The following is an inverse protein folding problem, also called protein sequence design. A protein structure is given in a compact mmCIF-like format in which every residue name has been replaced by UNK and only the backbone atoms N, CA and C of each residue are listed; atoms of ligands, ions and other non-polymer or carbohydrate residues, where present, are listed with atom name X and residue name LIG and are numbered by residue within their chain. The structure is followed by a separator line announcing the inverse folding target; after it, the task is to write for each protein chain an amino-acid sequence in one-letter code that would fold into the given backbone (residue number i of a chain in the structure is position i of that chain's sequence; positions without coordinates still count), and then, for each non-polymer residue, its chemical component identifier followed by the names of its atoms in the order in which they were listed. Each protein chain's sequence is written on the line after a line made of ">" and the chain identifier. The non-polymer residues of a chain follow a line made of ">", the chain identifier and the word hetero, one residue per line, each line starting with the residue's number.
data_IF_867835761855
#
_entry.id   IF_867835761855
#
_cell.length_a   1.000
_cell.length_b   1.000
_cell.length_c   1.000
_cell.angle_alpha   90.00
_cell.angle_beta   90.00
_cell.angle_gamma   90.00
#
_symmetry.space_group_name_H-M   'P 1'
#
loop_
_entity.id
_entity.type
_entity.pdbx_description
1 polymer ?
#
# COMPACT_ATOMS: atom_id res chain seq x y z
N UNK A 1 8.40 13.39 0.79
CA UNK A 1 7.82 12.80 -0.73
C UNK A 1 7.38 11.62 0.10
N UNK A 2 8.39 10.78 0.44
CA UNK A 2 7.89 9.07 1.00
C UNK A 2 6.20 9.09 2.11
N UNK A 3 6.68 10.10 2.88
CA UNK A 3 5.36 10.24 3.82
C UNK A 3 3.92 10.41 3.21
N UNK A 4 4.16 11.19 2.50
CA UNK A 4 2.98 11.59 1.13
C UNK A 4 2.61 10.73 0.49
N UNK A 5 3.72 10.09 -0.13
CA UNK A 5 3.15 8.72 -1.31
C UNK A 5 2.66 7.54 -0.74
N UNK A 6 2.90 7.05 0.88
CA UNK A 6 2.66 6.35 1.45
C UNK A 6 0.81 6.38 2.14
N UNK A 7 0.63 7.97 1.74
CA UNK A 7 -0.82 7.97 2.58
C UNK A 7 -1.59 7.96 1.71
N UNK A 8 -1.05 8.51 0.35
CA UNK A 8 -2.00 8.51 -0.87
C UNK A 8 -2.13 7.26 -1.54
N UNK A 9 -1.00 6.19 -1.67
CA UNK A 9 -1.09 4.75 -2.29
C UNK A 9 -2.19 4.48 -1.19
N UNK A 10 -2.15 4.21 0.28
CA UNK A 10 -2.83 3.61 1.03
C UNK A 10 -4.27 3.88 1.31
N UNK A 11 -4.78 5.11 1.00
CA UNK A 11 -6.29 5.91 0.82
C UNK A 11 -6.31 5.30 -0.70
N UNK A 12 -5.91 5.07 -1.35
CA UNK A 12 -6.42 4.79 -2.60
C UNK A 12 -6.65 3.47 -3.07
N UNK A 13 -5.67 2.11 -2.24
CA UNK A 13 -5.88 0.88 -2.35
C UNK A 13 -6.99 0.52 -2.00
N UNK A 14 -6.83 1.36 -0.46
CA UNK A 14 -8.59 1.27 0.36
C UNK A 14 -9.92 1.36 -0.47
N UNK A 15 -10.02 2.52 -1.08
CA UNK A 15 -10.73 2.84 -1.82
C UNK A 15 -11.41 1.59 -2.73
N UNK A 16 -10.18 1.46 -3.61
CA UNK A 16 -10.12 0.23 -4.77
C UNK A 16 -11.23 -0.78 -3.85
N UNK A 17 -10.83 -1.37 -2.74
CA UNK A 17 -11.45 -2.45 -1.79
C UNK A 17 -12.76 -2.02 -1.24
N UNK A 18 -12.96 -0.83 -1.29
CA UNK A 18 -14.45 -0.27 -0.62
C UNK A 18 -15.53 0.10 -1.93
N UNK A 19 -15.21 0.71 -2.86
CA UNK A 19 -15.82 0.05 -4.27
C UNK A 19 -16.19 -0.99 -5.05
N UNK A 20 -15.24 -2.10 -4.51
CA UNK A 20 -15.41 -3.46 -5.28
C UNK A 20 -17.01 -4.01 -4.83
N UNK A 21 -17.47 -4.56 -5.45
CA UNK A 21 -18.62 -5.27 -5.89
C UNK A 21 -19.21 -6.26 -4.80
N UNK A 22 -17.77 -7.21 -4.00
CA UNK A 22 -17.89 -8.22 -3.62
C UNK A 22 -16.67 -8.18 -2.24
N UNK A 23 -17.54 -7.44 -1.04
CA UNK A 23 -15.74 -6.96 -0.65
C UNK A 23 -15.10 -8.31 0.17
N UNK A 24 -15.63 -9.41 0.16
CA UNK A 24 -14.64 -10.87 0.46
C UNK A 24 -13.60 -10.82 -0.32
N UNK A 25 -13.72 -10.64 -1.84
CA UNK A 25 -12.31 -10.76 -2.60
C UNK A 25 -11.59 -9.81 -2.83
N UNK A 26 -10.71 -8.60 -1.78
CA UNK A 26 -10.45 -7.55 -1.75
C UNK A 26 -9.13 -8.05 -0.80
N UNK A 27 -8.47 -7.15 -0.89
CA UNK A 27 -6.72 -7.10 0.07
C UNK A 27 -7.19 -7.26 1.27
N UNK A 28 -8.12 -6.18 1.84
CA UNK A 28 -8.65 -6.54 3.37
C UNK A 28 -9.60 -7.21 3.96
N UNK A 29 -10.79 -7.67 2.75
CA UNK A 29 -11.52 -8.31 3.10
C UNK A 29 -11.22 -9.78 3.30
N UNK A 30 -10.29 -10.13 2.43
CA UNK A 30 -9.86 -11.68 3.42
C UNK A 30 -9.46 -11.75 4.44
N UNK A 31 -8.35 -10.71 4.78
CA UNK A 31 -7.85 -10.63 5.96
C UNK A 31 -8.82 -10.19 7.17
N UNK A 32 -10.13 -9.34 7.40
CA UNK A 32 -11.00 -8.82 7.96
C UNK A 32 -12.23 -8.61 6.85
N UNK A 33 -13.39 -9.57 7.54
CA UNK A 33 -14.32 -9.93 6.55
C UNK A 33 -15.36 -9.33 6.70
N UNK A 34 -15.59 -8.26 7.83
CA UNK A 34 -16.64 -7.21 8.42
C UNK A 34 -15.44 -5.57 8.35
N UNK A 35 -14.31 -5.49 7.46
CA UNK A 35 -13.79 -4.52 7.31
C UNK A 35 -14.71 -2.94 7.35
N UNK A 36 -15.91 -3.00 6.74
CA UNK A 36 -17.41 -1.76 6.85
C UNK A 36 -17.30 -1.59 8.42
N UNK A 37 -17.79 -2.59 9.58
CA UNK A 37 -18.15 -1.94 10.14
C UNK A 37 -17.18 -1.66 11.66
N UNK A 38 -15.70 -1.88 10.97
CA UNK A 38 -15.00 -1.35 11.48
C UNK A 38 -14.31 -0.25 11.84
N UNK A 39 -13.26 0.28 12.92
CA UNK A 39 -13.21 2.09 13.29
C UNK A 39 -12.67 2.09 11.88
N UNK A 40 -12.84 3.94 11.15
CA UNK A 40 -11.81 4.53 10.59
C UNK A 40 -10.40 4.57 10.88
N UNK A 41 -10.21 4.17 12.25
CA UNK A 41 -8.85 4.06 12.87
C UNK A 41 -8.43 2.68 12.40
N UNK A 42 -9.01 1.75 12.72
CA UNK A 42 -8.39 0.64 12.32
C UNK A 42 -8.33 0.11 10.64
N UNK A 43 -9.04 0.78 10.04
CA UNK A 43 -9.02 0.86 8.68
C UNK A 43 -7.95 1.69 7.83
N UNK A 44 -7.86 2.70 8.58
CA UNK A 44 -6.27 3.41 7.91
C UNK A 44 -5.34 3.01 8.10
N UNK A 45 -4.95 2.74 9.42
CA UNK A 45 -3.74 1.75 10.16
C UNK A 45 -3.70 1.02 9.33
N UNK A 46 -4.51 -0.25 8.85
CA UNK A 46 -4.47 -1.42 8.30
C UNK A 46 -3.81 -1.09 6.94
N UNK A 47 -4.41 -0.20 6.24
CA UNK A 47 -4.08 0.21 5.04
C UNK A 47 -2.62 1.11 5.02
N UNK A 48 -2.47 1.93 6.02
CA UNK A 48 -1.15 2.25 5.96
C UNK A 48 0.11 1.53 6.15
N UNK A 49 -0.19 0.86 6.75
CA UNK A 49 0.70 -0.56 7.09
C UNK A 49 1.18 -1.35 6.19
N UNK A 50 0.24 -1.62 4.96
CA UNK A 50 -0.04 -2.14 3.64
C UNK A 50 0.90 -1.07 2.79
N UNK A 51 0.63 -0.52 3.02
CA UNK A 51 1.20 1.06 2.20
C UNK A 51 2.58 0.90 2.46
N UNK A 52 3.25 1.04 3.59
CA UNK A 52 4.28 0.62 4.72
C UNK A 52 5.12 -0.78 3.74
N UNK A 53 4.88 -1.41 4.48
CA UNK A 53 5.27 -2.91 4.15
C UNK A 53 5.54 -3.06 2.72
N UNK A 54 4.76 -2.29 1.53
CA UNK A 54 5.16 -2.53 0.24
C UNK A 54 6.16 -1.23 0.00
N UNK A 55 6.37 -0.66 0.50
CA UNK A 55 7.00 0.91 0.11
C UNK A 55 8.71 0.26 0.56
N UNK A 56 8.51 -0.64 1.60
CA UNK A 56 9.72 -1.04 2.18
C UNK A 56 10.13 -2.08 1.79
N UNK A 57 9.24 -2.67 0.64
CA UNK A 57 9.97 -4.11 0.23
C UNK A 57 9.95 -5.07 1.24
N UNK A 58 9.22 -5.11 2.34
CA UNK A 58 9.21 -5.79 3.35
C UNK A 58 8.60 -7.29 3.19
N UNK A 59 7.08 -7.06 2.58
CA UNK A 59 6.40 -7.79 1.44
C UNK A 59 5.99 -9.05 2.57
N UNK A 60 4.87 -9.11 3.76
CA UNK A 60 4.89 -10.42 4.93
C UNK A 60 4.13 -11.32 3.80
N UNK A 61 3.08 -10.72 3.22
CA UNK A 61 2.14 -11.35 2.02
C UNK A 61 0.44 -11.87 2.64
N UNK A 62 0.86 -10.95 4.25
CA UNK A 62 -0.56 -10.89 4.82
C UNK A 62 -1.85 -10.32 4.32
N UNK A 63 -1.06 -9.30 3.71
CA UNK A 63 -1.71 -8.04 2.47
C UNK A 63 -1.70 -8.16 1.37
N UNK A 64 -1.94 -8.94 0.23
CA UNK A 64 -2.43 -9.41 -0.98
C UNK A 64 -3.45 -8.99 -1.54
N UNK A 65 -3.13 -8.80 -3.54
CA UNK A 65 -4.31 -8.08 -4.20
C UNK A 65 -4.86 -9.89 -4.26
N UNK A 66 -6.38 -9.46 -3.98
CA UNK A 66 -7.45 -10.93 -4.71
C UNK A 66 -8.01 -10.71 -5.87
N UNK A 67 -8.01 -9.75 -6.48
CA UNK A 67 -8.63 -9.02 -7.44
C UNK A 67 -7.93 -8.38 -8.49
N UNK A 68 -8.53 -8.31 -9.76
CA UNK A 68 -7.28 -8.01 -10.90
C UNK A 68 -7.10 -6.63 -10.99
N UNK A 69 -8.03 -5.42 -10.33
CA UNK A 69 -8.06 -3.89 -9.91
C UNK A 69 -6.85 -3.65 -8.98
N UNK A 70 -6.70 -4.51 -7.72
CA UNK A 70 -5.93 -4.84 -7.17
C UNK A 70 -4.22 -4.88 -7.57
N UNK A 71 -4.56 -5.92 -8.59
CA UNK A 71 -3.00 -6.49 -9.03
C UNK A 71 -2.57 -5.34 -9.86
N UNK A 72 -3.21 -5.17 -10.99
CA UNK A 72 -2.61 -3.85 -11.46
C UNK A 72 -2.19 -2.78 -10.72
N UNK A 73 -2.93 -2.24 -10.00
CA UNK A 73 -2.43 -0.83 -8.82
C UNK A 73 -1.49 -1.37 -8.06
N UNK A 74 -1.22 -2.57 -7.73
CA UNK A 74 0.43 -3.31 -6.85
C UNK A 74 1.29 -2.98 -8.18
N UNK A 75 1.15 -3.25 -8.97
CA UNK A 75 2.11 -3.66 -9.97
C UNK A 75 2.64 -2.08 -10.51
N UNK A 76 1.33 -1.22 -10.63
CA UNK A 76 2.05 0.13 -10.80
C UNK A 76 2.78 1.18 -9.93
N UNK A 77 2.68 0.32 -8.13
CA UNK A 77 3.03 1.13 -7.20
C UNK A 77 3.94 0.17 -6.83
N UNK A 78 4.13 -0.52 -7.35
CA UNK A 78 5.76 -1.77 -7.12
C UNK A 78 6.59 -0.73 -8.21
N UNK A 79 6.52 -0.73 -9.15
CA UNK A 79 7.51 0.10 -10.23
C UNK A 79 7.93 1.61 -9.40
N UNK A 80 6.34 2.04 -8.88
CA UNK A 80 6.90 3.43 -8.79
C UNK A 80 7.83 3.27 -7.34
N UNK A 81 7.75 2.96 -6.28
CA UNK A 81 8.72 2.26 -5.35
C UNK A 81 10.02 1.70 -5.17
N UNK A 82 10.50 1.38 -6.51
CA UNK A 82 11.72 0.93 -7.31
C UNK A 82 12.66 2.49 -7.65
N UNK A 83 11.68 3.45 -8.55
CA UNK A 83 11.99 4.76 -8.33
C UNK A 83 12.33 5.56 -7.23
N UNK A 84 11.58 5.59 -6.44
CA UNK A 84 11.32 6.47 -5.52
C UNK A 84 12.74 5.75 -4.05
N UNK A 85 13.03 4.47 -4.01
CA UNK A 85 14.18 3.87 -3.64
C UNK A 85 14.61 4.39 -4.04
N UNK A 86 15.48 4.23 -5.18
CA UNK A 86 16.73 4.83 -6.12
C UNK A 86 16.75 6.00 -5.67
N UNK A 87 15.82 6.88 -5.87
CA UNK A 87 16.23 7.96 -5.70
C UNK A 87 16.66 8.63 -4.41
N UNK A 88 16.11 7.99 -3.32
CA UNK A 88 16.38 8.38 -1.78
C UNK A 88 17.65 7.96 -1.64
N UNK A 89 17.99 6.76 -2.00
CA UNK A 89 19.85 6.07 -1.45
C UNK A 89 20.16 7.00 -2.74
N UNK A 90 20.31 7.74 -3.75
CA UNK A 90 21.24 8.72 -4.64
C UNK A 90 21.01 10.22 -3.65
N UNK A 91 19.99 10.24 -2.95
CA UNK A 91 20.57 11.70 -2.20
C UNK A 91 21.30 11.07 -0.45
N UNK A 92 20.96 10.45 0.18
CA UNK A 92 21.74 9.84 0.87
C UNK A 92 23.48 9.58 0.78
N UNK A 93 23.43 9.22 -0.15
CA UNK A 93 24.99 9.15 -1.00
C UNK A 93 25.64 10.16 -0.95
N UNK A 94 24.88 11.23 -1.95
CA UNK A 94 25.49 12.32 -2.34
C UNK A 94 25.28 13.04 -0.88
N UNK A 95 24.86 12.96 0.23
CA UNK A 95 24.91 13.44 1.16
C UNK A 95 25.89 13.09 2.48
N UNK A 96 26.53 11.85 2.27
CA UNK A 96 27.65 11.17 2.54
C UNK A 96 29.04 11.72 2.18
N UNK A 97 28.99 11.54 0.65
CA UNK A 97 30.04 12.01 0.26
C UNK A 97 30.50 13.61 0.38
N UNK A 98 29.90 14.30 0.50
CA UNK A 98 30.01 15.95 1.12
C UNK A 98 29.99 15.88 2.55
#
# INVERSE_FOLDING_TARGET
>A
VTLFAVHCAGCFYYLLAAKYPDPAKTWIGASLPDFKSETLWVRYVTSMYWSITTLTTVGYGDLHPQNEREMIFDIAYMLFNLGLTAYLIGNMTNLVVH
#
